data_IF_385430086373
#
_entry.id   IF_385430086373
#
_cell.length_a   1.000
_cell.length_b   1.000
_cell.length_c   1.000
_cell.angle_alpha   90.00
_cell.angle_beta   90.00
_cell.angle_gamma   90.00
#
_symmetry.space_group_name_H-M   'P 1'
#
loop_
_entity.id
_entity.type
_entity.pdbx_description
1 polymer ?
#
# COMPACT_ATOMS: atom_id res chain seq x y z
N UNK A 1 -1.99 32.06 8.00
CA UNK A 1 -2.72 32.68 9.31
C UNK A 1 -2.61 30.79 9.91
N UNK A 2 -2.91 29.43 9.49
CA UNK A 2 -3.11 28.22 10.17
C UNK A 2 -1.79 27.43 10.47
N UNK A 3 -0.76 27.44 9.06
CA UNK A 3 0.35 27.06 9.29
C UNK A 3 1.80 27.31 10.24
N UNK A 4 1.40 29.12 10.65
CA UNK A 4 2.65 29.23 11.88
C UNK A 4 2.12 28.54 12.87
N UNK A 5 1.22 27.99 13.26
CA UNK A 5 0.60 27.40 14.56
C UNK A 5 1.07 26.25 14.22
N UNK A 6 0.73 25.14 13.69
CA UNK A 6 0.87 23.82 13.21
C UNK A 6 2.47 23.61 13.44
N UNK A 7 3.32 24.44 12.93
CA UNK A 7 4.30 24.36 12.80
C UNK A 7 5.08 24.59 14.56
N UNK A 8 4.66 24.84 14.90
CA UNK A 8 5.05 25.69 17.11
C UNK A 8 4.53 24.37 17.77
N UNK A 9 3.46 23.95 17.20
CA UNK A 9 2.68 22.78 18.08
C UNK A 9 3.85 21.18 17.42
N UNK A 10 3.98 21.39 16.51
CA UNK A 10 4.92 20.19 16.19
C UNK A 10 6.38 20.27 16.75
N UNK A 11 7.01 21.48 16.80
CA UNK A 11 8.08 21.72 17.36
C UNK A 11 7.97 21.45 19.06
N UNK A 12 7.20 21.91 19.52
CA UNK A 12 6.51 21.60 21.54
C UNK A 12 6.63 20.25 21.41
N UNK A 13 5.78 19.49 20.66
CA UNK A 13 5.55 17.90 20.78
C UNK A 13 6.80 17.30 20.44
N UNK A 14 7.57 17.72 19.68
CA UNK A 14 8.98 17.16 19.36
C UNK A 14 9.82 17.56 21.12
N UNK A 15 9.71 18.11 21.46
CA UNK A 15 10.70 19.03 22.66
C UNK A 15 9.85 18.20 23.91
N UNK A 16 8.82 18.14 24.27
CA UNK A 16 8.06 16.85 25.17
C UNK A 16 8.48 15.83 25.12
N UNK A 17 8.47 14.82 23.31
CA UNK A 17 9.35 14.13 23.12
C UNK A 17 10.68 13.18 23.99
N UNK A 18 12.03 14.55 24.04
CA UNK A 18 12.90 14.76 24.45
C UNK A 18 12.67 13.74 25.74
N UNK A 19 11.44 13.61 26.47
CA UNK A 19 11.86 13.60 28.18
C UNK A 19 10.56 12.84 28.25
N UNK A 20 10.29 11.49 27.43
CA UNK A 20 8.94 11.01 27.39
C UNK A 20 9.44 10.14 28.41
N UNK A 21 10.55 9.64 28.19
CA UNK A 21 11.22 8.45 29.47
C UNK A 21 10.98 8.60 31.33
N UNK A 22 10.51 10.19 31.31
CA UNK A 22 10.58 10.43 32.94
C UNK A 22 9.21 10.37 32.71
N UNK A 23 8.67 10.54 32.04
CA UNK A 23 6.54 10.75 31.73
C UNK A 23 5.93 9.63 32.03
N UNK A 24 5.86 8.84 32.69
CA UNK A 24 5.54 7.23 32.14
C UNK A 24 3.42 7.46 32.43
N UNK A 25 3.39 8.74 33.24
CA UNK A 25 1.61 9.15 33.35
C UNK A 25 1.16 9.21 32.11
N UNK A 26 2.15 9.89 31.48
CA UNK A 26 1.76 10.78 29.87
C UNK A 26 2.17 9.81 28.99
N UNK A 27 2.86 9.40 29.30
CA UNK A 27 3.86 8.54 27.51
C UNK A 27 3.67 7.03 27.88
N UNK A 28 3.67 6.55 26.75
CA UNK A 28 3.39 4.70 26.85
C UNK A 28 4.80 4.23 25.55
N UNK A 29 5.93 3.99 25.50
CA UNK A 29 5.79 3.07 24.33
C UNK A 29 5.36 1.91 23.82
N UNK A 30 5.09 2.30 22.49
CA UNK A 30 4.31 1.54 21.81
C UNK A 30 5.26 0.70 21.27
N UNK A 31 6.53 0.59 20.97
CA UNK A 31 7.32 -0.70 20.38
C UNK A 31 8.55 -1.28 21.38
N UNK A 32 7.75 -0.65 22.70
CA UNK A 32 8.55 -2.07 23.69
C UNK A 32 8.72 -3.16 23.32
N UNK A 33 9.90 -3.69 23.84
CA UNK A 33 10.70 -5.06 23.35
C UNK A 33 9.59 -6.19 24.08
N UNK A 34 9.36 -7.11 23.41
CA UNK A 34 8.84 -8.13 24.37
C UNK A 34 10.62 -9.39 24.73
N UNK A 35 11.13 -9.63 25.43
CA UNK A 35 11.77 -10.66 25.38
C UNK A 35 11.25 -11.82 25.90
N UNK A 36 11.57 -12.61 24.72
CA UNK A 36 11.29 -14.29 24.80
C UNK A 36 12.62 -15.45 24.59
N UNK A 37 12.63 -15.61 25.55
CA UNK A 37 14.24 -15.90 25.74
C UNK A 37 15.31 -15.57 25.72
N UNK A 38 16.13 -15.80 24.38
CA UNK A 38 17.27 -15.12 24.21
C UNK A 38 17.17 -14.03 23.14
N UNK A 39 15.64 -14.48 22.41
CA UNK A 39 15.17 -13.07 21.46
C UNK A 39 14.40 -11.95 21.91
N UNK A 40 15.03 -10.97 21.11
CA UNK A 40 14.16 -9.90 21.67
C UNK A 40 13.55 -9.19 20.48
N UNK A 41 11.83 -9.10 20.77
CA UNK A 41 11.19 -8.99 19.54
C UNK A 41 10.44 -7.53 19.84
N UNK A 42 10.20 -6.59 18.69
CA UNK A 42 9.55 -5.61 18.66
C UNK A 42 8.07 -5.40 18.33
N UNK A 43 7.18 -5.04 18.67
CA UNK A 43 5.60 -5.04 17.99
C UNK A 43 5.63 -4.58 17.08
N UNK A 44 6.25 -3.52 16.59
CA UNK A 44 6.13 -2.25 15.70
C UNK A 44 6.78 -2.93 14.73
N UNK A 45 8.19 -2.08 15.01
CA UNK A 45 9.17 -1.99 14.05
C UNK A 45 10.79 -2.27 14.93
N UNK A 46 11.63 -3.67 13.83
CA UNK A 46 12.98 -3.98 14.78
C UNK A 46 13.63 -3.14 14.26
N UNK A 47 14.63 -1.86 14.89
CA UNK A 47 15.68 -1.47 14.86
C UNK A 47 16.81 -1.89 13.73
N UNK A 48 16.86 -3.76 13.64
CA UNK A 48 17.79 -4.13 13.10
C UNK A 48 17.41 -4.01 11.42
N UNK A 49 16.48 -3.41 10.88
CA UNK A 49 16.08 -3.32 9.81
C UNK A 49 16.79 -1.58 9.18
N UNK A 50 18.06 -0.96 9.96
CA UNK A 50 18.78 0.55 9.43
C UNK A 50 19.40 -0.08 8.90
N UNK A 51 19.97 -1.45 9.22
CA UNK A 51 21.57 -1.70 8.82
C UNK A 51 21.67 -1.55 7.65
N UNK A 52 22.32 -0.91 7.14
CA UNK A 52 22.57 -0.15 5.81
C UNK A 52 23.39 -1.44 4.95
N UNK A 53 22.14 -2.23 3.69
CA UNK A 53 22.52 -3.42 3.02
C UNK A 53 23.73 -2.96 2.25
N UNK A 54 25.23 -3.65 2.50
CA UNK A 54 26.17 -3.58 1.73
C UNK A 54 25.72 -3.39 -0.19
N UNK A 55 25.74 -2.30 -0.57
CA UNK A 55 25.70 -2.22 -1.92
C UNK A 55 26.80 -2.84 -2.83
N UNK A 56 26.58 -4.01 -3.31
CA UNK A 56 27.65 -4.48 -4.85
C UNK A 56 29.36 -4.90 -3.56
N UNK A 57 29.31 -5.62 -3.41
CA UNK A 57 29.97 -6.59 -3.59
C UNK A 57 29.23 -7.79 -3.74
N UNK A 58 29.81 -8.89 -4.99
CA UNK A 58 29.20 -10.23 -4.63
C UNK A 58 29.45 -10.88 -3.64
N UNK A 59 28.88 -11.90 -2.96
CA UNK A 59 29.32 -12.10 -1.41
C UNK A 59 29.01 -11.04 -0.87
N UNK A 60 28.97 -10.22 -0.40
CA UNK A 60 28.31 -9.55 0.70
C UNK A 60 26.74 -9.17 1.26
N UNK A 61 27.21 -9.85 2.45
CA UNK A 61 25.87 -10.26 3.30
C UNK A 61 25.06 -8.85 3.10
N UNK A 62 23.30 -9.37 3.34
CA UNK A 62 22.54 -8.19 3.17
C UNK A 62 22.50 -7.30 4.11
N UNK A 63 23.71 -7.72 5.37
CA UNK A 63 23.63 -7.09 6.91
C UNK A 63 22.30 -7.08 7.49
N UNK A 64 21.05 -7.42 7.19
CA UNK A 64 20.17 -7.35 7.59
C UNK A 64 19.18 -6.27 7.74
N UNK A 65 19.65 -5.40 6.42
CA UNK A 65 18.81 -4.17 6.07
C UNK A 65 17.76 -4.10 5.57
N UNK A 66 16.91 -2.94 5.19
CA UNK A 66 15.95 -2.39 4.85
C UNK A 66 16.00 -1.37 4.17
N UNK A 67 16.37 -1.39 2.84
CA UNK A 67 16.82 -0.76 1.89
C UNK A 67 15.91 0.80 1.67
N UNK A 68 16.65 2.25 2.02
CA UNK A 68 15.71 2.98 2.32
C UNK A 68 15.54 3.59 3.84
N UNK A 69 15.27 2.45 4.61
CA UNK A 69 14.81 2.60 5.70
C UNK A 69 16.08 2.86 7.15
N UNK A 70 15.95 4.53 7.36
CA UNK A 70 16.81 4.67 8.41
C UNK A 70 15.84 5.64 9.27
N UNK A 71 16.79 5.80 11.02
CA UNK A 71 16.09 6.39 12.16
C UNK A 71 17.57 6.95 13.08
N UNK A 72 16.67 8.25 14.03
CA UNK A 72 17.96 8.52 14.80
C UNK A 72 17.36 8.51 15.99
N UNK A 73 17.88 8.37 17.00
CA UNK A 73 17.90 7.92 17.85
C UNK A 73 18.04 9.23 18.90
N UNK A 74 18.76 10.24 18.32
CA UNK A 74 19.27 11.35 18.81
C UNK A 74 18.90 12.10 19.97
N UNK A 75 18.42 12.25 20.91
CA UNK A 75 17.76 13.75 21.91
C UNK A 75 16.60 12.84 22.21
N UNK A 76 16.28 11.84 22.16
CA UNK A 76 14.65 10.87 22.38
C UNK A 76 15.48 10.15 23.45
N UNK A 77 14.92 10.06 24.36
CA UNK A 77 14.60 9.01 25.89
C UNK A 77 14.60 7.64 25.29
N UNK A 78 15.86 7.14 25.13
CA UNK A 78 15.71 5.25 24.84
C UNK A 78 14.64 4.45 25.94
N UNK A 79 14.03 4.84 26.53
CA UNK A 79 13.08 3.80 27.54
C UNK A 79 13.52 3.62 28.44
N UNK A 80 13.09 2.76 29.42
CA UNK A 80 12.98 1.81 30.78
C UNK A 80 14.07 1.09 30.19
N UNK A 81 14.37 0.27 29.30
CA UNK A 81 14.54 -1.33 28.91
C UNK A 81 15.88 -1.00 27.84
N UNK A 82 16.26 -0.26 28.27
CA UNK A 82 17.95 0.10 27.19
C UNK A 82 19.22 -0.43 27.69
N UNK A 83 19.08 -0.48 28.99
CA UNK A 83 19.91 -1.45 30.03
C UNK A 83 19.60 -3.07 29.42
N UNK A 84 18.52 -3.24 29.60
CA UNK A 84 18.65 -5.08 28.72
C UNK A 84 18.78 -5.21 27.57
N UNK A 85 18.20 -4.26 26.86
CA UNK A 85 18.80 -4.43 25.39
C UNK A 85 20.02 -4.30 25.04
N UNK A 86 20.92 -3.87 25.48
CA UNK A 86 22.24 -3.72 25.52
C UNK A 86 23.18 -4.67 25.68
N UNK A 87 22.31 -5.50 26.68
CA UNK A 87 22.62 -6.73 27.26
C UNK A 87 22.42 -7.90 26.46
N UNK A 88 22.02 -7.61 25.47
CA UNK A 88 21.63 -8.48 24.66
C UNK A 88 22.22 -8.13 23.10
N UNK A 89 22.71 -7.31 22.91
CA UNK A 89 23.37 -6.60 21.95
C UNK A 89 22.16 -5.88 20.75
N UNK A 90 20.88 -5.32 21.48
CA UNK A 90 19.66 -4.76 20.85
C UNK A 90 19.55 -3.42 21.10
N UNK A 91 19.07 -2.73 19.97
CA UNK A 91 19.12 -1.21 19.89
C UNK A 91 17.62 -1.15 20.59
N UNK A 92 17.80 0.00 21.49
CA UNK A 92 15.96 0.53 21.73
C UNK A 92 15.61 1.22 20.26
N UNK A 93 14.31 1.03 20.06
CA UNK A 93 13.86 2.28 19.09
C UNK A 93 12.20 2.40 19.69
N UNK A 94 12.28 3.04 20.67
CA UNK A 94 10.78 3.86 21.02
C UNK A 94 10.22 4.49 20.01
N UNK A 95 8.57 4.00 20.60
CA UNK A 95 7.55 4.88 19.74
C UNK A 95 6.74 5.57 20.99
N UNK A 96 7.00 6.31 21.46
CA UNK A 96 6.47 6.98 22.74
C UNK A 96 5.05 7.69 22.20
N UNK A 97 4.33 7.47 22.58
CA UNK A 97 2.67 7.83 22.95
C UNK A 97 1.92 8.45 23.73
N UNK A 98 1.15 9.45 23.70
CA UNK A 98 0.34 9.86 24.57
C UNK A 98 -0.85 8.91 25.21
N UNK A 99 -0.87 8.91 26.44
CA UNK A 99 -2.09 8.20 27.04
C UNK A 99 -3.27 8.98 26.89
N UNK A 100 -4.66 8.18 26.23
CA UNK A 100 -5.70 8.62 26.29
C UNK A 100 -6.33 7.99 28.16
N UNK A 101 -7.01 8.67 28.73
CA UNK A 101 -7.73 8.18 30.40
C UNK A 101 -9.22 8.50 30.03
N UNK A 102 -9.99 7.12 30.29
CA UNK A 102 -11.08 7.41 30.22
C UNK A 102 -11.51 7.36 31.84
N UNK A 103 -12.70 8.03 32.34
CA UNK A 103 -13.25 8.27 33.49
C UNK A 103 -14.41 7.68 33.81
N UNK A 104 -14.93 7.37 34.55
CA UNK A 104 -15.75 6.46 35.07
C UNK A 104 -17.67 6.37 34.54
N UNK A 105 -17.35 7.60 33.77
CA UNK A 105 -18.65 8.09 33.49
C UNK A 105 -18.40 8.39 31.65
N UNK A 106 -17.32 7.66 30.99
CA UNK A 106 -16.59 7.22 29.85
C UNK A 106 -16.07 8.42 28.89
N UNK A 107 -16.19 9.49 29.39
CA UNK A 107 -15.73 10.82 29.50
C UNK A 107 -14.11 10.17 28.86
N UNK A 108 -13.41 10.93 27.83
CA UNK A 108 -11.78 10.85 27.82
C UNK A 108 -11.26 12.46 28.02
N UNK A 109 -9.58 12.23 28.14
CA UNK A 109 -8.86 13.22 27.97
C UNK A 109 -7.62 12.79 28.44
N UNK A 110 -6.52 13.22 28.22
CA UNK A 110 -5.10 13.46 28.44
C UNK A 110 -4.59 13.78 29.42
N UNK A 111 -3.36 13.63 29.67
CA UNK A 111 -2.75 14.57 31.23
C UNK A 111 -2.01 15.58 30.50
N UNK A 112 -1.85 16.77 31.07
CA UNK A 112 -0.82 17.91 30.44
C UNK A 112 0.15 17.97 31.19
N UNK A 113 1.78 18.35 30.82
CA UNK A 113 2.78 18.54 31.60
C UNK A 113 2.71 18.64 33.20
N UNK A 114 1.93 19.33 33.58
CA UNK A 114 1.43 19.79 35.48
C UNK A 114 0.63 18.56 35.90
N UNK A 115 0.47 17.06 35.17
CA UNK A 115 -0.52 16.21 35.60
C UNK A 115 -2.00 16.43 36.07
N UNK A 116 -2.63 17.48 35.31
CA UNK A 116 -3.69 17.82 35.25
C UNK A 116 -4.37 17.22 34.26
N UNK A 117 -5.61 16.67 34.36
CA UNK A 117 -6.74 16.02 32.98
C UNK A 117 -7.17 16.96 32.17
N UNK A 118 -7.20 17.09 31.12
CA UNK A 118 -7.64 17.83 30.28
C UNK A 118 -8.44 17.26 29.08
N UNK A 119 -9.59 17.20 29.10
CA UNK A 119 -10.73 16.84 28.76
C UNK A 119 -11.03 16.95 27.42
N UNK A 120 -10.65 16.00 26.01
CA UNK A 120 -10.64 16.15 24.96
C UNK A 120 -11.91 16.02 24.11
N UNK A 121 -12.70 15.72 24.96
CA UNK A 121 -14.68 15.96 24.18
C UNK A 121 -15.77 16.16 25.65
N UNK A 122 -16.79 16.68 25.66
CA UNK A 122 -17.28 16.74 27.07
C UNK A 122 -16.69 17.10 28.54
N UNK A 123 -17.16 17.97 29.39
CA UNK A 123 -16.25 18.36 30.09
C UNK A 123 -16.23 17.96 31.69
N UNK A 124 -15.62 16.46 30.99
CA UNK A 124 -15.34 15.30 32.38
C UNK A 124 -14.19 15.97 33.71
N UNK A 125 -14.36 16.34 34.95
CA UNK A 125 -14.01 16.66 35.65
C UNK A 125 -13.17 14.96 36.47
N UNK A 126 -12.00 14.57 36.84
CA UNK A 126 -11.96 13.88 37.44
C UNK A 126 -11.96 13.82 39.08
N UNK A 127 -12.69 13.47 40.01
CA UNK A 127 -12.98 13.49 41.16
C UNK A 127 -12.97 12.37 41.79
N UNK A 128 -13.34 12.33 42.66
CA UNK A 128 -13.07 10.25 44.19
C UNK A 128 -15.03 10.46 43.54
N UNK A 129 -15.95 10.68 42.81
CA UNK A 129 -17.32 9.77 42.12
C UNK A 129 -16.69 9.41 40.55
N UNK A 130 -16.16 10.40 40.35
CA UNK A 130 -15.92 10.36 38.65
C UNK A 130 -14.21 9.90 38.56
N UNK A 131 -13.53 8.84 38.96
CA UNK A 131 -12.10 8.08 38.37
C UNK A 131 -11.67 7.69 37.63
N UNK A 132 -10.25 8.21 37.24
CA UNK A 132 -9.88 7.44 35.74
C UNK A 132 -9.97 5.82 36.39
N UNK A 133 -10.60 5.05 35.44
CA UNK A 133 -10.99 3.99 35.45
C UNK A 133 -10.30 3.12 34.19
N UNK A 134 -9.99 3.46 33.10
CA UNK A 134 -8.71 2.72 32.10
C UNK A 134 -8.04 4.49 31.81
N UNK A 135 -6.77 3.57 30.86
CA UNK A 135 -6.26 4.04 29.87
C UNK A 135 -6.01 3.39 28.60
N UNK A 136 -5.53 4.25 27.38
CA UNK A 136 -5.11 3.10 26.11
C UNK A 136 -4.53 4.42 25.48
N UNK A 137 -3.81 3.53 24.73
CA UNK A 137 -2.95 3.99 23.55
C UNK A 137 -3.07 3.71 22.39
N UNK A 138 -3.17 3.88 21.51
CA UNK A 138 -3.36 3.29 19.75
C UNK A 138 -2.17 3.76 19.18
N UNK A 139 -1.50 3.49 17.99
CA UNK A 139 -1.18 3.87 16.80
C UNK A 139 -2.21 2.98 16.00
N UNK A 140 -1.94 3.93 14.68
CA UNK A 140 -2.29 2.62 13.15
C UNK A 140 -1.38 3.40 12.07
N UNK A 141 -0.80 2.12 11.79
CA UNK A 141 -0.37 2.60 10.23
C UNK A 141 -0.90 2.66 9.48
N UNK A 142 0.04 3.36 7.94
CA UNK A 142 -0.78 3.27 6.64
C UNK A 142 -0.40 2.09 6.06
N UNK A 143 -1.12 1.07 6.17
CA UNK A 143 -0.95 -0.19 5.16
C UNK A 143 -1.22 0.28 3.74
N UNK A 144 -1.26 1.42 3.10
CA UNK A 144 -0.98 1.76 1.80
C UNK A 144 0.08 2.23 1.40
N UNK A 145 0.99 2.40 2.28
CA UNK A 145 2.54 2.33 2.13
C UNK A 145 3.75 1.27 2.25
N UNK A 146 2.80 0.42 2.50
CA UNK A 146 3.40 -1.15 2.40
C UNK A 146 3.26 -1.83 1.46
N UNK A 147 4.30 -2.66 0.97
CA UNK A 147 4.72 -3.73 -0.21
C UNK A 147 3.85 -5.32 0.35
N UNK A 148 2.62 -5.25 -0.25
CA UNK A 148 2.14 -6.22 -0.36
C UNK A 148 2.40 -7.77 -1.29
N UNK A 149 3.17 -8.96 -0.72
CA UNK A 149 3.60 -9.94 -1.72
C UNK A 149 2.47 -10.85 -2.01
N UNK A 150 1.48 -10.64 -1.83
CA UNK A 150 0.55 -11.22 -3.21
C UNK A 150 -0.10 -10.62 -4.25
N UNK A 151 0.48 -9.22 -4.27
CA UNK A 151 0.22 -8.57 -5.88
C UNK A 151 1.37 -7.80 -6.28
N UNK A 152 2.29 -7.33 -5.43
CA UNK A 152 3.71 -7.25 -5.96
C UNK A 152 5.02 -7.94 -6.02
N UNK A 153 5.31 -7.90 -6.93
CA UNK A 153 6.71 -8.81 -7.39
C UNK A 153 8.00 -7.90 -7.64
N UNK A 154 7.87 -7.31 -8.45
CA UNK A 154 8.76 -6.13 -9.53
C UNK A 154 9.53 -6.90 -10.57
N UNK A 155 10.44 -6.03 -10.96
CA UNK A 155 11.13 -6.06 -12.70
C UNK A 155 11.26 -5.17 -12.73
N UNK A 156 11.70 -5.30 -14.18
CA UNK A 156 11.91 -3.99 -15.31
C UNK A 156 10.96 -3.93 -15.90
N UNK A 157 9.94 -2.80 -15.91
CA UNK A 157 8.73 -2.60 -16.63
C UNK A 157 8.86 -2.70 -17.81
N UNK A 158 8.32 -2.93 -19.08
CA UNK A 158 7.82 -2.62 -20.54
C UNK A 158 7.27 -1.70 -20.77
N UNK A 159 8.18 0.14 -20.64
CA UNK A 159 7.33 1.11 -20.93
C UNK A 159 7.56 1.33 -22.58
N UNK A 160 6.51 1.83 -23.10
CA UNK A 160 6.19 2.39 -24.40
C UNK A 160 7.52 2.94 -24.79
N UNK A 161 7.81 3.43 -25.96
CA UNK A 161 8.85 3.90 -27.09
C UNK A 161 9.36 5.20 -26.60
N UNK A 162 10.65 5.12 -25.84
CA UNK A 162 11.11 6.64 -25.79
C UNK A 162 12.79 6.51 -26.57
N UNK A 163 12.67 6.68 -27.51
CA UNK A 163 13.92 6.15 -28.28
C UNK A 163 15.35 6.65 -27.32
N UNK A 164 16.31 5.41 -27.33
CA UNK A 164 17.98 6.08 -27.39
C UNK A 164 18.66 4.78 -26.73
N UNK A 165 17.79 4.21 -25.61
CA UNK A 165 19.15 3.12 -24.95
C UNK A 165 19.44 1.53 -25.58
N UNK A 166 19.79 1.02 -24.88
CA UNK A 166 19.93 -1.09 -25.37
C UNK A 166 18.86 -1.12 -24.94
N UNK A 167 18.32 -1.20 -23.28
CA UNK A 167 16.70 -1.36 -22.67
C UNK A 167 15.62 -0.67 -23.90
N UNK A 168 15.20 0.03 -24.43
CA UNK A 168 14.73 0.58 -25.26
C UNK A 168 14.71 0.08 -26.65
N UNK A 169 15.76 -0.67 -26.89
CA UNK A 169 15.89 -1.83 -28.29
C UNK A 169 15.72 -3.50 -28.05
N UNK A 170 15.71 -3.73 -27.24
CA UNK A 170 15.37 -4.91 -26.34
C UNK A 170 14.24 -4.99 -26.06
N UNK A 171 12.99 -4.12 -25.60
CA UNK A 171 11.61 -3.88 -25.35
C UNK A 171 11.06 -4.11 -27.37
N UNK A 172 11.91 -3.63 -27.85
CA UNK A 172 11.18 -3.58 -29.40
C UNK A 172 11.63 -5.09 -29.78
N UNK A 173 12.70 -5.66 -29.92
CA UNK A 173 12.54 -7.21 -30.03
C UNK A 173 11.87 -7.82 -29.16
N UNK A 174 11.53 -8.09 -27.76
CA UNK A 174 11.05 -8.78 -26.77
C UNK A 174 9.88 -8.38 -26.12
N UNK A 175 9.28 -8.44 -26.90
CA UNK A 175 7.36 -8.55 -26.36
C UNK A 175 7.37 -9.08 -25.37
N UNK A 176 6.83 -8.57 -23.95
CA UNK A 176 6.25 -9.72 -22.71
C UNK A 176 4.94 -10.79 -23.31
N UNK A 177 5.35 -11.57 -22.97
CA UNK A 177 4.43 -12.66 -22.35
C UNK A 177 3.05 -11.95 -22.39
N UNK A 178 1.85 -12.92 -22.64
CA UNK A 178 0.60 -12.97 -22.00
C UNK A 178 0.70 -13.42 -20.18
N UNK A 179 0.33 -12.60 -19.67
CA UNK A 179 0.15 -13.34 -17.96
C UNK A 179 1.52 -12.71 -17.57
N UNK A 180 2.33 -12.19 -18.38
CA UNK A 180 3.46 -11.47 -17.71
C UNK A 180 3.40 -10.13 -17.14
N UNK A 181 2.48 -10.24 -16.07
CA UNK A 181 2.14 -8.62 -15.01
C UNK A 181 2.73 -8.10 -14.69
N UNK A 182 4.17 -8.20 -14.26
CA UNK A 182 5.59 -7.97 -13.50
C UNK A 182 5.88 -7.02 -14.93
N UNK A 183 5.69 -6.74 -15.88
CA UNK A 183 5.85 -6.31 -16.96
C UNK A 183 5.34 -5.04 -17.41
N UNK A 184 3.97 -5.50 -17.09
CA UNK A 184 2.61 -3.82 -17.70
C UNK A 184 2.93 -2.81 -17.23
N UNK A 185 3.32 -1.67 -17.52
CA UNK A 185 2.72 -0.69 -16.79
C UNK A 185 1.60 -0.16 -16.11
N UNK A 186 1.75 -0.20 -14.49
CA UNK A 186 0.52 0.37 -14.00
C UNK A 186 0.00 -1.10 -13.21
N UNK A 187 0.05 -2.01 -13.74
CA UNK A 187 0.07 -3.35 -12.99
C UNK A 187 0.62 -3.22 -11.06
N UNK A 188 -0.29 -3.55 -10.75
CA UNK A 188 0.75 -3.71 -9.13
C UNK A 188 1.88 -4.71 -8.92
N UNK A 189 1.80 -5.81 -9.96
CA UNK A 189 3.03 -6.69 -9.82
C UNK A 189 4.37 -6.09 -10.24
N UNK A 190 4.15 -4.91 -10.94
CA UNK A 190 5.41 -3.84 -11.20
C UNK A 190 6.17 -3.41 -10.17
N UNK A 191 5.37 -3.54 -8.91
CA UNK A 191 6.00 -2.82 -8.03
C UNK A 191 7.18 -4.12 -6.91
N UNK A 192 8.33 -3.28 -6.81
CA UNK A 192 9.36 -3.74 -6.42
C UNK A 192 9.43 -3.94 -5.06
N UNK A 193 9.40 -5.74 -4.86
CA UNK A 193 9.77 -6.09 -3.03
C UNK A 193 11.07 -6.24 -2.82
N UNK A 194 12.27 -6.39 -4.23
CA UNK A 194 13.34 -6.42 -3.30
C UNK A 194 14.13 -5.55 -2.43
N UNK A 195 13.44 -4.10 -2.01
CA UNK A 195 14.36 -3.55 -0.85
C UNK A 195 14.24 -4.24 0.18
N UNK A 196 13.24 -5.14 0.58
CA UNK A 196 12.94 -5.62 1.65
C UNK A 196 13.33 -6.82 1.58
N UNK A 197 12.83 -7.89 0.66
CA UNK A 197 13.05 -9.53 0.68
C UNK A 197 14.43 -9.72 0.43
N UNK A 198 15.10 -8.83 -0.49
CA UNK A 198 16.42 -9.10 -0.93
C UNK A 198 17.33 -7.80 -0.72
N UNK A 199 18.02 -7.16 -0.18
CA UNK A 199 18.10 -5.53 -0.39
C UNK A 199 19.69 -5.65 -0.76
N UNK A 200 20.29 -4.70 -1.00
CA UNK A 200 21.94 -5.05 -1.36
C UNK A 200 21.74 -5.02 -3.21
N UNK A 201 20.96 -5.33 -3.56
CA UNK A 201 21.32 -6.24 -5.00
C UNK A 201 21.33 -4.96 -6.07
N UNK A 202 21.63 -5.08 -7.41
CA UNK A 202 21.25 -4.32 -8.32
C UNK A 202 20.51 -4.50 -9.40
N UNK A 203 19.02 -3.68 -9.41
CA UNK A 203 17.98 -3.92 -9.89
C UNK A 203 17.89 -3.61 -11.14
N UNK A 204 18.81 -2.89 -11.98
CA UNK A 204 18.75 -2.16 -13.31
C UNK A 204 19.53 -2.71 -14.01
N UNK A 205 20.36 -3.78 -13.84
CA UNK A 205 21.25 -4.17 -14.64
C UNK A 205 21.06 -5.36 -15.64
N UNK A 206 20.91 -5.96 -16.89
CA UNK A 206 20.47 -6.71 -17.72
C UNK A 206 21.17 -7.47 -17.82
N UNK A 207 22.31 -7.88 -16.59
CA UNK A 207 23.35 -8.77 -16.38
C UNK A 207 22.39 -10.06 -16.52
N UNK A 208 22.83 -11.36 -17.51
CA UNK A 208 22.02 -12.50 -17.12
C UNK A 208 22.13 -13.17 -15.62
N UNK A 209 23.03 -13.06 -14.96
CA UNK A 209 22.98 -13.41 -13.48
C UNK A 209 22.31 -12.43 -12.69
N UNK A 210 21.99 -11.53 -12.83
CA UNK A 210 20.68 -10.54 -12.39
C UNK A 210 19.47 -10.79 -12.89
N UNK A 211 18.93 -12.02 -13.54
CA UNK A 211 17.44 -11.95 -13.88
C UNK A 211 17.13 -13.05 -13.24
N UNK A 212 18.15 -13.84 -12.60
CA UNK A 212 17.83 -15.62 -12.19
C UNK A 212 17.70 -14.52 -10.64
N UNK A 213 18.16 -13.86 -10.70
CA UNK A 213 17.00 -12.95 -9.11
C UNK A 213 16.02 -12.52 -8.94
N UNK A 214 15.21 -12.34 -10.30
CA UNK A 214 13.63 -11.76 -10.38
C UNK A 214 12.96 -13.12 -10.18
N UNK A 215 13.92 -14.09 -11.13
CA UNK A 215 12.95 -15.25 -10.85
C UNK A 215 12.67 -15.98 -9.61
N UNK A 216 13.74 -16.14 -8.34
CA UNK A 216 13.68 -16.12 -7.32
C UNK A 216 12.71 -15.37 -6.14
N UNK A 217 12.54 -13.91 -6.77
CA UNK A 217 11.51 -13.35 -6.04
C UNK A 217 9.89 -13.84 -6.49
N UNK A 218 9.91 -14.13 -7.91
CA UNK A 218 8.76 -15.13 -8.21
C UNK A 218 8.48 -16.41 -7.62
N UNK A 219 9.52 -16.90 -6.97
CA UNK A 219 9.11 -18.58 -6.69
C UNK A 219 8.61 -18.17 -5.30
N UNK A 220 8.64 -16.79 -4.61
CA UNK A 220 8.41 -16.42 -3.36
C UNK A 220 6.66 -16.02 -3.64
N UNK A 221 6.38 -15.47 -4.35
CA UNK A 221 4.96 -14.79 -4.50
C UNK A 221 3.89 -15.51 -5.20
N UNK A 222 2.43 -15.56 -4.76
CA UNK A 222 1.33 -16.68 -5.56
C UNK A 222 1.31 -15.98 -6.33
N UNK A 223 1.08 -16.52 -7.70
CA UNK A 223 0.54 -16.09 -9.00
C UNK A 223 1.54 -15.65 -10.01
N UNK A 224 2.50 -14.81 -10.01
CA UNK A 224 3.42 -14.29 -10.47
C UNK A 224 4.46 -15.65 -10.59
N UNK A 225 4.41 -15.79 -11.95
CA UNK A 225 5.88 -16.92 -12.62
C UNK A 225 6.35 -16.15 -13.41
N UNK A 226 7.95 -16.62 -13.19
CA UNK A 226 8.60 -16.65 -13.87
C UNK A 226 9.11 -16.98 -15.17
N UNK A 227 10.10 -16.78 -16.07
CA UNK A 227 10.22 -16.68 -17.53
C UNK A 227 9.30 -16.41 -18.61
N UNK A 228 8.98 -16.35 -19.53
CA UNK A 228 8.55 -15.28 -21.24
C UNK A 228 9.20 -14.69 -21.23
N UNK A 229 9.36 -13.37 -21.64
CA UNK A 229 10.19 -12.47 -22.21
C UNK A 229 11.79 -12.66 -21.54
N UNK A 230 11.80 -12.61 -19.83
CA UNK A 230 13.13 -12.73 -19.17
C UNK A 230 13.19 -11.49 -19.39
N UNK A 231 12.31 -10.52 -18.37
CA UNK A 231 13.11 -8.78 -18.53
C UNK A 231 13.42 -8.69 -19.56
N UNK A 232 13.19 -8.71 -20.59
CA UNK A 232 13.21 -8.62 -22.33
C UNK A 232 14.25 -8.79 -22.60
N UNK A 233 14.80 -9.79 -22.16
CA UNK A 233 15.67 -10.59 -22.97
C UNK A 233 15.83 -11.74 -23.64
N UNK A 234 14.85 -12.53 -24.09
CA UNK A 234 14.78 -13.76 -24.78
C UNK A 234 13.09 -13.40 -25.20
N UNK A 235 12.83 -13.73 -26.46
CA UNK A 235 11.26 -13.87 -27.39
C UNK A 235 10.62 -15.28 -26.33
N UNK A 236 9.71 -14.76 -26.02
CA UNK A 236 8.69 -15.78 -25.92
C UNK A 236 8.82 -17.28 -26.50
N UNK A 237 9.00 -18.47 -25.44
CA UNK A 237 9.20 -19.35 -26.14
C UNK A 237 7.73 -19.91 -25.93
N UNK A 238 7.12 -19.79 -27.92
CA UNK A 238 5.62 -20.68 -27.92
C UNK A 238 5.83 -21.74 -28.24
N UNK A 239 6.95 -22.80 -28.32
CA UNK A 239 6.81 -24.39 -28.77
C UNK A 239 6.84 -24.90 -27.40
N UNK A 240 7.01 -24.44 -26.09
CA UNK A 240 7.15 -24.64 -24.77
C UNK A 240 5.49 -25.15 -24.51
N UNK A 241 5.03 -25.88 -23.72
CA UNK A 241 3.89 -25.52 -23.73
C UNK A 241 3.43 -24.61 -22.32
N UNK A 242 4.26 -24.07 -21.78
CA UNK A 242 4.63 -23.46 -20.49
C UNK A 242 4.25 -22.11 -20.82
N UNK A 243 4.30 -21.60 -22.21
CA UNK A 243 4.44 -20.29 -22.79
C UNK A 243 3.69 -20.52 -23.56
N UNK A 244 3.61 -20.94 -24.54
CA UNK A 244 2.53 -21.31 -25.73
C UNK A 244 1.16 -20.44 -26.10
N UNK A 245 0.17 -20.31 -24.97
CA UNK A 245 -0.40 -19.60 -24.49
C UNK A 245 -0.13 -18.59 -23.86
N UNK A 246 0.83 -17.54 -23.51
CA UNK A 246 1.30 -16.93 -22.01
C UNK A 246 2.02 -18.16 -20.75
N UNK A 247 2.06 -17.12 -20.10
CA UNK A 247 2.55 -17.90 -18.89
C UNK A 247 1.66 -18.29 -18.09
N UNK A 248 1.36 -19.56 -17.73
CA UNK A 248 0.71 -20.28 -16.73
C UNK A 248 0.91 -20.24 -15.18
N UNK A 249 0.08 -18.60 -14.93
CA UNK A 249 0.33 -18.71 -13.12
C UNK A 249 0.04 -19.77 -12.58
N UNK A 250 1.03 -20.12 -11.44
CA UNK A 250 0.71 -20.62 -10.33
C UNK A 250 -0.46 -21.28 -9.72
N UNK A 251 -1.02 -22.33 -8.80
CA UNK A 251 -2.05 -22.68 -8.08
C UNK A 251 -1.86 -22.29 -6.81
N UNK A 252 -0.84 -21.56 -6.00
CA UNK A 252 -0.37 -21.29 -4.99
C UNK A 252 -1.67 -20.36 -4.68
N UNK A 253 -1.91 -20.60 -3.09
CA UNK A 253 -2.96 -19.47 -2.50
C UNK A 253 -2.20 -18.20 -2.17
N UNK A 254 -3.30 -17.16 -1.97
CA UNK A 254 -2.29 -16.10 -1.32
C UNK A 254 -2.66 -16.27 0.17
N UNK A 255 -1.67 -15.32 0.39
CA UNK A 255 -1.25 -15.28 1.99
C UNK A 255 -2.06 -14.60 2.64
N UNK A 256 -2.25 -15.44 3.65
CA UNK A 256 -3.65 -14.98 4.45
C UNK A 256 -2.84 -14.03 5.90
N UNK A 257 -1.44 -15.03 6.12
CA UNK A 257 -0.87 -13.81 6.83
C UNK A 257 0.86 -13.69 6.56
N UNK A 258 1.41 -12.82 7.23
CA UNK A 258 3.13 -12.78 6.49
C UNK A 258 3.56 -13.92 7.04
N UNK A 259 3.08 -14.92 7.92
CA UNK A 259 4.10 -15.73 8.54
C UNK A 259 3.40 -17.24 7.46
N UNK A 260 2.34 -17.03 6.94
CA UNK A 260 1.72 -17.96 5.94
C UNK A 260 3.10 -17.57 4.49
N UNK A 261 3.70 -16.98 4.68
CA UNK A 261 4.59 -16.75 3.32
C UNK A 261 6.05 -17.30 3.38
N UNK A 262 6.37 -18.20 4.64
CA UNK A 262 6.88 -18.99 5.14
C UNK A 262 6.92 -20.25 5.13
N UNK A 263 5.85 -20.90 3.81
CA UNK A 263 5.41 -22.18 4.14
C UNK A 263 4.84 -22.26 2.50
N UNK A 264 4.71 -23.11 1.82
CA UNK A 264 4.18 -23.43 0.72
C UNK A 264 3.25 -24.22 0.84
N UNK A 265 2.53 -24.10 -0.33
CA UNK A 265 1.16 -24.95 -0.38
C UNK A 265 1.38 -26.49 0.39
N UNK A 266 2.08 -27.36 0.04
CA UNK A 266 2.09 -28.30 0.15
C UNK A 266 2.64 -28.36 1.48
N UNK A 267 2.91 -27.26 2.25
CA UNK A 267 3.62 -27.49 3.67
C UNK A 267 4.86 -27.35 4.29
N UNK A 268 5.95 -27.03 3.11
CA UNK A 268 7.31 -27.60 2.91
C UNK A 268 7.64 -25.67 3.01
N UNK A 269 8.71 -25.76 3.38
CA UNK A 269 9.35 -24.76 3.32
C UNK A 269 9.84 -23.43 2.62
N UNK A 270 9.00 -22.38 2.19
CA UNK A 270 8.92 -21.39 1.02
C UNK A 270 10.70 -21.21 0.71
N UNK A 271 11.52 -20.99 -0.55
CA UNK A 271 12.63 -20.79 -0.64
C UNK A 271 13.24 -19.88 -0.69
N UNK A 272 13.35 -19.08 0.40
CA UNK A 272 13.53 -17.97 0.77
C UNK A 272 15.12 -17.92 0.58
N UNK A 273 15.79 -17.24 -0.33
CA UNK A 273 16.86 -16.98 -0.21
C UNK A 273 18.15 -16.05 0.47
N UNK A 274 19.25 -16.38 0.23
CA UNK A 274 20.41 -15.24 0.78
C UNK A 274 20.60 -14.12 -0.15
N UNK A 275 20.07 -12.81 0.28
CA UNK A 275 20.53 -11.69 -1.36
C UNK A 275 21.85 -12.09 -1.38
N UNK A 276 23.22 -12.65 -0.41
CA UNK A 276 24.07 -12.45 -0.84
C UNK A 276 24.53 -13.80 -2.04
N UNK A 277 24.08 -14.61 -2.39
CA UNK A 277 24.21 -16.05 -2.90
C UNK A 277 22.40 -16.75 -3.07
N UNK A 278 22.06 -16.34 -4.16
CA UNK A 278 21.10 -16.85 -4.74
C UNK A 278 20.83 -18.52 -4.61
N UNK A 279 21.66 -19.17 -4.91
CA UNK A 279 21.93 -20.59 -4.53
C UNK A 279 21.96 -21.10 -3.66
N UNK A 280 21.45 -20.20 -2.52
CA UNK A 280 21.36 -20.55 -1.29
C UNK A 280 20.41 -20.24 -0.47
N UNK A 281 19.57 -21.51 -0.28
CA UNK A 281 17.90 -21.09 0.37
C UNK A 281 19.08 -21.05 2.02
N UNK A 282 18.00 -20.28 2.63
CA UNK A 282 17.59 -19.87 4.26
C UNK A 282 17.28 -20.72 4.76
N UNK A 283 17.74 -20.93 6.13
CA UNK A 283 16.99 -21.65 6.94
C UNK A 283 15.93 -21.29 7.23
N UNK A 284 14.43 -22.19 8.03
CA UNK A 284 13.43 -21.75 8.38
C UNK A 284 14.02 -20.70 9.19
N UNK A 285 14.76 -20.70 10.77
CA UNK A 285 14.93 -19.82 11.09
C UNK A 285 15.53 -18.72 10.61
N UNK A 286 16.38 -18.71 9.90
CA UNK A 286 16.83 -17.38 8.86
C UNK A 286 15.49 -16.40 8.40
N UNK A 287 15.00 -16.89 7.40
CA UNK A 287 13.23 -16.62 7.08
C UNK A 287 12.61 -16.02 7.87
N UNK A 288 12.65 -16.96 8.98
CA UNK A 288 11.49 -16.03 9.96
C UNK A 288 12.20 -14.90 10.45
N UNK A 289 13.49 -15.40 11.13
CA UNK A 289 14.62 -13.66 11.44
C UNK A 289 14.22 -12.63 10.27
N UNK A 290 14.27 -13.01 8.77
CA UNK A 290 14.21 -11.70 7.78
C UNK A 290 12.87 -11.30 7.78
N UNK A 291 11.77 -12.29 7.85
CA UNK A 291 10.33 -12.02 8.05
C UNK A 291 9.89 -11.13 8.99
N UNK A 292 9.83 -11.28 10.15
CA UNK A 292 10.28 -10.36 11.70
C UNK A 292 11.10 -8.87 11.62
N UNK A 293 12.34 -9.31 10.98
CA UNK A 293 12.80 -7.57 10.73
C UNK A 293 11.95 -7.04 9.47
N UNK A 294 11.43 -7.30 8.55
CA UNK A 294 10.80 -6.75 7.43
C UNK A 294 9.40 -6.34 7.70
N UNK A 295 8.50 -6.91 8.75
CA UNK A 295 7.43 -7.05 9.33
C UNK A 295 6.72 -5.49 8.66
N UNK A 296 7.62 -4.54 9.47
CA UNK A 296 6.70 -3.81 9.58
C UNK A 296 6.38 -2.86 8.02
N UNK A 297 7.16 -3.68 7.01
CA UNK A 297 7.15 -2.87 6.01
C UNK A 297 6.36 -3.62 4.83
N UNK A 298 5.89 -4.69 5.40
CA UNK A 298 5.36 -5.82 4.23
C UNK A 298 3.53 -5.67 5.03
N UNK A 299 2.36 -5.91 4.06
CA UNK A 299 1.45 -6.24 4.31
C UNK A 299 0.91 -7.53 3.69
N UNK A 300 -0.05 -8.29 4.02
CA UNK A 300 -0.64 -9.63 2.93
C UNK A 300 -2.32 -8.35 2.84
N UNK A 301 -2.44 -7.44 3.51
CA UNK A 301 -4.10 -6.83 3.09
C UNK A 301 -3.64 -5.15 2.90
N UNK A 302 -3.85 -5.02 1.52
CA UNK A 302 -3.77 -3.55 0.59
C UNK A 302 -5.09 -3.07 0.90
N UNK A 303 -5.91 -2.66 2.07
CA UNK A 303 -7.06 -2.37 1.92
C UNK A 303 -7.25 -0.93 2.44
N UNK A 304 -6.99 0.27 1.83
CA UNK A 304 -7.51 1.46 1.72
C UNK A 304 -8.20 2.23 0.68
N UNK A 305 -9.27 3.27 1.44
CA UNK A 305 -9.83 3.76 0.14
C UNK A 305 -8.96 4.84 -1.00
N UNK A 306 -9.06 4.29 -2.23
CA UNK A 306 -8.18 5.98 -2.74
C UNK A 306 -9.24 7.34 -2.82
N UNK A 307 -8.15 7.54 -2.04
CA UNK A 307 -8.90 8.81 -2.00
C UNK A 307 -7.54 9.70 -2.86
N UNK A 308 -8.77 11.27 -3.09
CA UNK A 308 -7.42 12.23 -3.88
C UNK A 308 -6.93 12.91 -3.28
N UNK A 309 -6.04 13.93 -3.29
CA UNK A 309 -5.20 14.94 -2.75
C UNK A 309 -6.38 15.68 -1.56
N UNK A 310 -7.14 16.01 -2.05
CA UNK A 310 -7.79 16.61 -1.18
C UNK A 310 -8.53 16.08 0.41
N UNK A 311 -8.29 14.44 0.36
CA UNK A 311 -8.93 13.95 0.87
C UNK A 311 -10.15 13.41 0.88
N UNK A 312 -10.65 13.13 -0.65
CA UNK A 312 -11.90 13.17 -0.83
C UNK A 312 -11.95 11.66 -2.02
N UNK A 313 -12.86 10.95 -2.02
CA UNK A 313 -12.94 9.62 -2.73
C UNK A 313 -12.89 9.99 -4.15
N UNK A 314 -12.11 9.01 -4.82
CA UNK A 314 -11.73 8.94 -6.25
C UNK A 314 -12.97 8.36 -6.94
N UNK A 315 -13.17 9.20 -8.30
CA UNK A 315 -14.07 8.38 -9.05
C UNK A 315 -13.32 7.46 -10.25
N UNK A 316 -13.97 6.53 -10.24
CA UNK A 316 -13.70 5.48 -10.79
C UNK A 316 -14.23 5.43 -12.45
N UNK A 317 -13.41 5.39 -13.15
CA UNK A 317 -13.77 5.30 -14.73
C UNK A 317 -13.91 4.21 -15.37
N UNK A 318 -14.47 3.28 -14.28
CA UNK A 318 -14.93 1.71 -14.99
C UNK A 318 -16.49 2.01 -15.42
N UNK A 319 -16.60 1.80 -17.13
CA UNK A 319 -17.54 2.01 -17.40
C UNK A 319 -18.50 0.56 -16.62
N UNK A 320 -19.53 1.67 -15.94
CA UNK A 320 -20.54 0.26 -15.74
C UNK A 320 -22.26 0.63 -16.14
N UNK A 321 -23.67 -0.50 -16.31
CA UNK A 321 -24.47 -0.47 -16.63
C UNK A 321 -25.17 -0.03 -15.14
N UNK A 322 -26.21 1.07 -15.65
CA UNK A 322 -27.30 1.84 -14.39
C UNK A 322 -27.97 0.57 -14.02
N UNK A 323 -27.91 0.48 -12.79
CA UNK A 323 -28.50 -0.28 -11.76
C UNK A 323 -29.53 0.01 -11.20
N UNK A 324 -31.25 -0.46 -11.89
CA UNK A 324 -32.24 0.12 -11.19
C UNK A 324 -33.02 -1.19 -10.58
N UNK A 325 -32.96 -0.91 -8.95
CA UNK A 325 -33.97 -1.85 -8.18
C UNK A 325 -32.69 -2.69 -7.39
N UNK A 326 -33.12 -3.84 -7.13
CA UNK A 326 -33.01 -4.79 -6.14
C UNK A 326 -32.03 -6.23 -6.63
N UNK A 327 -32.65 -6.15 -7.62
CA UNK A 327 -32.61 -7.52 -8.90
C UNK A 327 -31.24 -7.10 -9.59
N UNK A 328 -30.23 -8.34 -9.47
CA UNK A 328 -28.86 -8.24 -10.08
C UNK A 328 -29.14 -8.17 -11.66
N UNK A 329 -29.01 -6.78 -12.47
CA UNK A 329 -28.72 -6.87 -13.89
C UNK A 329 -28.18 -7.92 -14.48
N UNK A 330 -28.75 -8.22 -15.50
CA UNK A 330 -28.06 -9.36 -16.55
C UNK A 330 -26.75 -8.56 -17.32
N UNK A 331 -26.72 -6.84 -17.35
CA UNK A 331 -25.86 -6.29 -17.94
C UNK A 331 -24.48 -5.94 -16.94
N UNK A 332 -24.27 -6.92 -15.44
CA UNK A 332 -22.88 -6.78 -15.01
C UNK A 332 -22.64 -8.59 -14.37
N UNK A 333 -21.17 -8.23 -14.90
CA UNK A 333 -20.26 -9.64 -14.98
C UNK A 333 -20.00 -9.62 -13.31
N UNK A 334 -19.24 -10.66 -12.73
CA UNK A 334 -18.95 -10.14 -11.34
C UNK A 334 -17.69 -10.00 -11.00
N UNK A 335 -16.92 -9.63 -12.47
CA UNK A 335 -15.69 -8.12 -12.32
C UNK A 335 -16.76 -6.53 -12.19
N UNK A 336 -17.65 -6.47 -12.65
CA UNK A 336 -18.18 -5.28 -12.81
C UNK A 336 -18.95 -5.06 -11.74
N UNK A 337 -19.20 -6.09 -10.84
CA UNK A 337 -19.83 -6.05 -9.42
C UNK A 337 -18.77 -5.72 -8.71
N UNK A 338 -17.53 -6.16 -8.63
CA UNK A 338 -16.52 -6.24 -7.75
C UNK A 338 -15.69 -4.49 -7.92
N UNK A 339 -15.66 -4.32 -8.79
CA UNK A 339 -15.10 -2.68 -9.53
C UNK A 339 -16.20 -1.74 -8.67
N UNK A 340 -17.73 -2.50 -9.03
CA UNK A 340 -18.67 -1.31 -7.95
C UNK A 340 -18.49 -1.24 -7.06
N UNK A 341 -18.52 -1.85 -6.51
CA UNK A 341 -18.54 -2.26 -4.97
C UNK A 341 -17.39 -1.39 -4.57
N UNK A 342 -16.31 -1.54 -5.05
CA UNK A 342 -14.93 -1.21 -4.78
C UNK A 342 -15.05 0.55 -5.21
N UNK A 343 -15.76 0.83 -5.91
CA UNK A 343 -15.97 2.60 -6.16
C UNK A 343 -17.35 3.22 -5.39
N UNK A 344 -17.97 2.10 -4.12
CA UNK A 344 -18.64 2.84 -3.38
C UNK A 344 -18.64 3.05 -2.16
N UNK A 345 -19.43 3.88 -1.51
CA UNK A 345 -18.63 4.16 -0.23
C UNK A 345 -20.09 4.34 0.79
N UNK A 346 -20.37 3.95 2.32
CA UNK A 346 -21.25 3.78 2.93
C UNK A 346 -21.94 5.29 2.88
N UNK A 347 -23.64 5.45 3.20
CA UNK A 347 -24.37 6.19 3.03
C UNK A 347 -24.01 6.71 4.68
N UNK A 348 -23.63 7.81 5.20
CA UNK A 348 -23.89 7.94 6.70
C UNK A 348 -24.73 7.86 7.11
N UNK A 349 -26.30 7.98 7.18
CA UNK A 349 -27.72 7.97 7.85
C UNK A 349 -27.45 6.75 7.34
N UNK A 350 -26.95 5.41 6.84
CA UNK A 350 -27.79 4.12 6.87
C UNK A 350 -28.17 3.79 5.89
N UNK A 351 -28.85 4.54 4.77
CA UNK A 351 -29.65 4.25 3.50
C UNK A 351 -29.04 3.98 2.54
N UNK A 352 -27.86 3.67 2.41
CA UNK A 352 -27.61 2.50 1.06
C UNK A 352 -26.19 3.24 1.19
N UNK A 353 -25.23 2.34 -0.35
CA UNK A 353 -23.85 2.82 -0.82
C UNK A 353 -24.18 4.27 -1.71
N UNK A 354 -23.65 4.90 -1.59
CA UNK A 354 -23.13 6.41 -2.83
C UNK A 354 -21.86 5.71 -3.33
N UNK A 355 -22.87 5.75 -4.87
CA UNK A 355 -21.44 5.36 -6.03
C UNK A 355 -20.87 6.59 -6.33
N UNK A 356 -19.18 6.06 -6.85
CA UNK A 356 -18.26 7.12 -7.34
C UNK A 356 -17.69 6.69 -8.77
N UNK A 357 -18.73 6.57 -9.56
CA UNK A 357 -18.40 6.06 -10.68
C UNK A 357 -19.53 6.29 -11.60
N UNK A 358 -19.20 6.89 -12.58
CA UNK A 358 -20.24 6.89 -14.00
C UNK A 358 -20.95 5.78 -14.39
N UNK A 359 -22.46 5.78 -14.72
CA UNK A 359 -23.39 4.51 -15.05
C UNK A 359 -23.58 4.98 -16.17
N UNK A 360 -24.26 4.06 -16.88
CA UNK A 360 -25.07 4.15 -18.71
C UNK A 360 -26.12 3.48 -18.50
N UNK A 361 -26.80 4.03 -19.40
CA UNK A 361 -28.11 3.55 -19.53
C UNK A 361 -28.50 3.27 -21.11
N UNK A 362 -28.18 4.37 -21.76
CA UNK A 362 -28.52 4.10 -22.99
C UNK A 362 -27.52 4.25 -24.26
N UNK A 363 -27.13 3.55 -25.01
CA UNK A 363 -25.44 3.79 -25.95
C UNK A 363 -26.14 4.57 -26.91
N UNK A 364 -27.67 4.38 -27.80
CA UNK A 364 -28.03 5.43 -28.23
C UNK A 364 -28.40 6.89 -28.49
N UNK A 365 -28.37 7.25 -27.13
CA UNK A 365 -28.85 8.47 -26.69
C UNK A 365 -27.14 9.78 -26.56
N UNK A 366 -27.11 10.91 -26.68
CA UNK A 366 -26.19 11.63 -26.51
C UNK A 366 -26.26 12.21 -25.06
N UNK A 367 -27.57 12.19 -24.44
CA UNK A 367 -27.82 13.12 -23.28
C UNK A 367 -28.35 11.89 -21.88
N UNK A 368 -28.91 10.90 -22.58
CA UNK A 368 -29.83 10.15 -21.44
C UNK A 368 -28.73 9.69 -20.03
N UNK A 369 -27.93 9.17 -20.17
CA UNK A 369 -26.90 9.03 -19.44
C UNK A 369 -26.94 10.04 -18.13
N UNK A 370 -26.83 11.72 -18.57
CA UNK A 370 -26.37 12.40 -18.09
C UNK A 370 -28.07 13.33 -17.51
N UNK A 371 -29.06 13.30 -18.40
CA UNK A 371 -30.59 13.71 -17.84
C UNK A 371 -31.31 13.16 -16.81
N UNK A 372 -31.29 11.68 -17.34
CA UNK A 372 -31.84 10.48 -16.37
C UNK A 372 -31.10 9.93 -14.70
N UNK A 373 -29.47 9.88 -15.06
CA UNK A 373 -29.45 9.43 -13.86
C UNK A 373 -28.74 10.72 -13.35
N UNK A 374 -29.94 10.95 -11.87
CA UNK A 374 -29.08 12.44 -11.25
C UNK A 374 -27.72 12.50 -10.71
N UNK A 375 -27.65 10.92 -10.12
CA UNK A 375 -26.24 10.95 -9.66
C UNK A 375 -24.44 11.21 -10.56
N UNK A 376 -25.19 10.84 -12.04
CA UNK A 376 -23.79 10.91 -12.95
C UNK A 376 -23.87 12.74 -12.79
N UNK A 377 -24.66 13.59 -12.70
CA UNK A 377 -24.68 15.22 -12.60
C UNK A 377 -23.93 15.29 -11.12
N UNK A 378 -24.60 14.68 -10.39
CA UNK A 378 -23.52 15.43 -8.64
C UNK A 378 -22.04 15.08 -8.79
N UNK A 379 -21.37 13.88 -9.61
CA UNK A 379 -20.13 13.21 -9.78
C UNK A 379 -19.25 14.76 -10.61
N UNK A 380 -20.13 15.02 -11.57
CA UNK A 380 -19.51 15.98 -12.68
C UNK A 380 -19.78 17.18 -11.80
N UNK A 381 -20.74 18.02 -11.10
CA UNK A 381 -20.25 18.78 -10.16
C UNK A 381 -19.20 18.78 -9.01
N UNK A 382 -18.91 17.45 -8.83
CA UNK A 382 -18.22 17.17 -7.54
C UNK A 382 -16.55 17.32 -8.42
N UNK A 383 -16.29 16.67 -9.53
CA UNK A 383 -15.04 16.73 -10.22
C UNK A 383 -14.99 18.36 -10.62
N UNK A 384 -15.74 18.78 -11.04
CA UNK A 384 -15.86 20.65 -11.50
C UNK A 384 -15.29 21.34 -10.06
N UNK A 385 -15.70 20.81 -8.80
CA UNK A 385 -15.41 22.15 -7.46
C UNK A 385 -14.04 21.15 -7.22
N UNK A 386 -13.50 19.92 -7.81
CA UNK A 386 -12.19 19.62 -6.94
C UNK A 386 -10.99 19.91 -8.22
N UNK A 387 -11.41 20.12 -9.71
CA UNK A 387 -10.35 20.62 -10.45
C UNK A 387 -10.44 22.43 -10.25
N UNK A 388 -11.64 23.01 -9.60
CA UNK A 388 -11.17 24.41 -9.58
C UNK A 388 -11.04 24.53 -8.23
N UNK A 389 -10.59 23.90 -7.32
CA UNK A 389 -10.10 24.20 -5.73
C UNK A 389 -8.32 24.20 -6.21
N UNK A 390 -7.52 24.67 -5.10
CA UNK A 390 -6.19 24.98 -5.23
C UNK A 390 -6.04 23.47 -4.70
N UNK A 391 -4.98 22.97 -5.49
CA UNK A 391 -4.19 21.65 -4.71
C UNK A 391 -3.18 22.05 -3.68
N UNK A 392 -3.58 21.25 -2.84
CA UNK A 392 -2.36 21.15 -1.57
C UNK A 392 -1.09 21.33 -1.90
N UNK A 393 -0.37 21.95 -1.46
CA UNK A 393 1.20 21.36 -1.71
C UNK A 393 1.62 22.03 -3.10
N UNK A 394 0.83 22.10 -3.72
CA UNK A 394 1.62 22.75 -5.04
C UNK A 394 0.87 24.49 -5.57
N UNK A 395 -0.17 25.23 -4.80
CA UNK A 395 -0.43 26.03 -4.56
C UNK A 395 -1.72 26.73 -5.64
N UNK A 396 -1.01 26.02 -6.76
CA UNK A 396 -2.30 26.30 -8.45
C UNK A 396 -3.51 25.37 -8.36
N UNK A 397 -4.27 25.81 -9.04
CA UNK A 397 -6.17 24.77 -9.13
C UNK A 397 -5.21 24.13 -10.51
N UNK A 398 -6.55 23.44 -11.00
CA UNK A 398 -6.47 22.81 -12.44
C UNK A 398 -6.88 24.14 -13.37
N UNK A 399 -8.23 24.57 -12.88
CA UNK A 399 -8.73 26.20 -13.48
C UNK A 399 -7.41 26.97 -13.80
N UNK A 400 -6.09 26.79 -13.14
CA UNK A 400 -5.54 27.86 -13.33
C UNK A 400 -4.55 27.39 -14.68
N UNK A 401 -4.57 25.99 -14.78
CA UNK A 401 -3.65 25.84 -15.78
C UNK A 401 -4.46 25.88 -16.90
N UNK A 402 -5.95 25.35 -16.96
CA UNK A 402 -6.35 24.86 -18.39
C UNK A 402 -7.71 25.65 -18.81
N UNK A 403 -7.70 26.68 -18.28
CA UNK A 403 -8.66 27.66 -17.95
C UNK A 403 -10.00 27.39 -17.62
N UNK A 404 -11.26 27.79 -18.02
CA UNK A 404 -12.73 27.30 -17.11
C UNK A 404 -13.02 26.87 -18.58
N UNK A 405 -13.31 26.61 -19.70
CA UNK A 405 -13.75 25.95 -20.94
C UNK A 405 -12.86 25.49 -21.46
N UNK A 406 -11.78 25.06 -21.36
CA UNK A 406 -10.89 23.77 -21.38
C UNK A 406 -11.22 22.35 -20.78
N UNK A 407 -10.93 22.99 -19.27
CA UNK A 407 -11.49 22.50 -18.09
C UNK A 407 -12.62 21.75 -18.44
N UNK A 408 -13.89 22.32 -18.56
CA UNK A 408 -14.94 21.92 -18.42
C UNK A 408 -15.31 20.99 -19.87
N UNK A 409 -14.38 20.44 -20.73
CA UNK A 409 -14.42 20.23 -21.81
C UNK A 409 -13.75 18.88 -21.36
N UNK A 410 -12.52 18.86 -21.07
CA UNK A 410 -11.92 17.79 -20.77
C UNK A 410 -12.36 16.84 -19.45
N UNK A 411 -13.26 17.38 -18.78
CA UNK A 411 -14.41 16.39 -17.90
C UNK A 411 -15.58 15.88 -18.84
N UNK A 412 -16.13 16.92 -19.84
CA UNK A 412 -16.71 16.19 -20.46
C UNK A 412 -16.38 14.90 -21.49
N UNK A 413 -15.32 15.26 -22.25
CA UNK A 413 -14.40 13.85 -22.54
C UNK A 413 -14.01 12.82 -21.44
N UNK A 414 -13.72 13.19 -20.48
CA UNK A 414 -13.94 12.18 -19.33
C UNK A 414 -14.92 11.25 -19.07
N UNK A 415 -16.35 11.65 -19.22
CA UNK A 415 -17.51 11.40 -19.30
C UNK A 415 -17.30 10.62 -20.51
N UNK A 416 -17.20 11.21 -21.81
CA UNK A 416 -17.82 10.37 -22.75
C UNK A 416 -17.14 9.26 -23.42
N UNK A 417 -15.76 9.37 -22.91
CA UNK A 417 -14.97 8.05 -22.72
C UNK A 417 -15.47 6.49 -22.24
N UNK A 418 -16.31 7.43 -20.83
CA UNK A 418 -17.14 5.91 -20.46
C UNK A 418 -18.34 5.30 -20.98
N UNK A 419 -18.71 6.33 -21.69
CA UNK A 419 -20.07 6.38 -22.40
C UNK A 419 -19.35 5.23 -23.97
N UNK A 420 -18.61 5.90 -24.25
CA UNK A 420 -18.09 5.10 -25.51
C UNK A 420 -17.13 3.70 -25.92
N UNK A 421 -16.70 3.19 -24.22
CA UNK A 421 -15.56 2.24 -24.59
C UNK A 421 -16.29 0.75 -24.00
N UNK A 422 -16.18 -0.36 -23.83
CA UNK A 422 -16.62 -1.21 -23.21
C UNK A 422 -18.23 -1.36 -23.77
N UNK A 423 -18.45 -1.18 -24.82
CA UNK A 423 -20.04 -1.38 -25.17
C UNK A 423 -20.42 -2.66 -25.56
N UNK A 424 -19.29 -3.73 -25.36
CA UNK A 424 -20.22 -5.17 -25.84
C UNK A 424 -18.96 -5.98 -24.78
N UNK A 425 -19.77 -6.82 -23.89
CA UNK A 425 -18.79 -7.33 -22.71
C UNK A 425 -19.13 -8.99 -23.18
N UNK A 426 -17.51 -9.60 -24.04
CA UNK A 426 -17.81 -10.87 -24.33
C UNK A 426 -18.43 -11.94 -23.40
N UNK A 427 -18.31 -11.68 -22.03
CA UNK A 427 -18.66 -12.45 -20.39
C UNK A 427 -19.86 -12.85 -20.32
N UNK A 428 -20.93 -11.59 -20.83
CA UNK A 428 -22.15 -11.67 -20.47
C UNK A 428 -22.90 -12.59 -21.88
N UNK A 429 -22.55 -12.93 -22.67
CA UNK A 429 -23.03 -13.38 -24.00
C UNK A 429 -22.06 -15.26 -23.66
N UNK A 430 -23.28 -16.23 -23.22
CA UNK A 430 -22.79 -17.31 -23.69
C UNK A 430 -22.87 -17.87 -24.95
N UNK A 431 -22.40 -19.30 -25.73
CA UNK A 431 -21.64 -19.44 -26.84
C UNK A 431 -22.71 -19.43 -27.84
N UNK A 432 -23.95 -19.09 -27.61
CA UNK A 432 -25.02 -18.73 -28.89
C UNK A 432 -24.85 -17.22 -29.94
N UNK A 433 -24.38 -17.40 -30.75
CA UNK A 433 -23.63 -16.44 -31.69
C UNK A 433 -23.75 -17.54 -33.16
#
# INVERSE_FOLDING_TARGET
MVESNEKALVEEDFRDLATWDRSPWQYVDLNEPAFRGEKVRYPVVDPAARDLPKWKKAGASDDGGVEGFDYTTEGIGKGPVESALSRKGAEPLPLPVKWIYQLKDGSLGVLDGSRRFVATAGGGVPSKDNPMVARFAFWADDETCKLNPNVHAGGVPAVPWVCGGAMNRNLARFLPALNEWQRYPGHPAGVDLSPILLPGQDRYSYDSAKLEYWETIYTLIPKVVGGGSRSVTKTPDFETPKERKGLIPDLDRLYASLDDSLLTPKRGVNPFVDAANPDRPLTPIEAAERLERSRFFLTVNSQAPETTLFDTPRVSLWPTHEHSGTSESDYHTTHDRLLRFSAEMGHPSGGGRIPYHFQRKNADSSTVDFEEIPRNRELYSYLDRLTGSRVPGFGMSFSGKYDNAERLQILTEIFDYIRSTNLHDDFLFGEEW
#
